data_IF_867424261252
#
_entry.id   IF_867424261252
#
_cell.length_a   1.000
_cell.length_b   1.000
_cell.length_c   1.000
_cell.angle_alpha   90.00
_cell.angle_beta   90.00
_cell.angle_gamma   90.00
#
_symmetry.space_group_name_H-M   'P 1'
#
loop_
_entity.id
_entity.type
_entity.pdbx_description
1 polymer ?
#
# COMPACT_ATOMS: atom_id res chain seq x y z
N UNK A 1 -2.19 3.56 -32.20
CA UNK A 1 -2.40 2.19 -31.07
C UNK A 1 -2.58 1.90 -29.60
N UNK A 2 -3.40 1.75 -29.10
CA UNK A 2 -3.23 1.69 -27.64
C UNK A 2 -1.65 1.28 -27.50
N UNK A 3 -1.10 2.00 -26.09
CA UNK A 3 0.51 1.09 -25.85
C UNK A 3 -0.29 -0.11 -24.70
N UNK A 4 0.20 -1.10 -24.78
CA UNK A 4 0.16 -2.14 -23.75
C UNK A 4 0.82 -1.88 -22.27
N UNK A 5 -0.01 -2.19 -21.56
CA UNK A 5 0.55 -1.81 -20.00
C UNK A 5 1.41 -3.06 -20.07
N UNK A 6 2.81 -2.43 -19.50
CA UNK A 6 3.85 -4.00 -18.56
C UNK A 6 3.15 -4.23 -17.32
N UNK A 7 2.79 -5.39 -17.02
CA UNK A 7 2.23 -6.10 -16.19
C UNK A 7 3.88 -5.99 -14.88
N UNK A 8 3.38 -5.42 -13.72
CA UNK A 8 4.95 -5.49 -12.07
C UNK A 8 4.80 -7.28 -11.93
N UNK A 9 5.73 -7.03 -11.08
CA UNK A 9 5.85 -8.38 -10.36
C UNK A 9 4.45 -8.74 -9.38
N UNK A 10 4.38 -7.39 -8.74
CA UNK A 10 2.76 -7.24 -8.04
C UNK A 10 1.59 -7.70 -8.75
N UNK A 11 1.45 -7.53 -10.08
CA UNK A 11 0.18 -7.68 -10.67
C UNK A 11 0.43 -9.22 -11.02
N UNK A 12 1.48 -9.38 -11.51
CA UNK A 12 1.59 -11.01 -11.93
C UNK A 12 2.00 -12.02 -10.59
N UNK A 13 2.01 -11.47 -9.49
CA UNK A 13 1.66 -12.44 -8.61
C UNK A 13 0.18 -12.57 -8.35
N UNK A 14 -0.91 -11.73 -8.58
CA UNK A 14 -1.91 -11.54 -8.47
C UNK A 14 -2.77 -12.11 -9.92
N UNK A 15 -2.14 -12.22 -10.35
CA UNK A 15 -2.82 -13.56 -11.42
C UNK A 15 -2.27 -14.59 -11.35
N UNK A 16 -1.09 -15.09 -10.89
CA UNK A 16 -0.74 -16.66 -10.60
C UNK A 16 -1.72 -17.34 -9.04
N UNK A 17 -2.55 -16.02 -8.48
CA UNK A 17 -3.13 -15.91 -7.65
C UNK A 17 -4.80 -16.64 -7.59
N UNK A 18 -4.68 -16.22 -8.96
CA UNK A 18 -6.25 -16.03 -10.20
C UNK A 18 -7.00 -14.77 -9.52
N UNK A 19 -6.73 -13.90 -8.68
CA UNK A 19 -7.01 -12.64 -8.15
C UNK A 19 -7.62 -11.39 -9.07
N UNK A 20 -8.80 -11.30 -9.28
CA UNK A 20 -9.10 -10.12 -9.96
C UNK A 20 -8.80 -8.79 -9.58
N UNK A 21 -8.27 -7.80 -10.71
CA UNK A 21 -7.88 -6.26 -10.10
C UNK A 21 -7.82 -5.79 -11.67
N UNK A 22 -7.88 -3.99 -11.59
CA UNK A 22 -7.66 -3.13 -12.78
C UNK A 22 -5.88 -2.59 -12.73
N UNK A 23 -5.59 -2.72 -13.47
CA UNK A 23 -4.32 -1.63 -13.55
C UNK A 23 -4.57 -0.43 -14.30
N UNK A 24 -4.51 0.86 -13.61
CA UNK A 24 -4.61 2.15 -13.76
C UNK A 24 -3.41 3.09 -13.94
N UNK A 25 -2.95 3.62 -14.98
CA UNK A 25 -2.61 4.52 -15.01
C UNK A 25 -2.51 5.96 -14.86
N UNK A 26 -1.53 6.39 -14.66
CA UNK A 26 -1.92 7.69 -14.18
C UNK A 26 -0.69 8.60 -14.65
N UNK A 27 -0.51 9.65 -15.23
CA UNK A 27 0.93 10.91 -15.42
C UNK A 27 1.35 11.28 -13.75
N UNK A 28 2.28 10.81 -13.97
CA UNK A 28 3.34 11.05 -12.46
C UNK A 28 4.36 12.12 -12.32
N UNK A 29 3.90 12.59 -11.53
CA UNK A 29 4.92 14.17 -11.23
C UNK A 29 6.04 13.40 -9.93
N UNK A 30 7.44 13.31 -9.94
CA UNK A 30 8.37 13.26 -9.61
C UNK A 30 8.59 14.16 -8.69
N UNK A 31 8.19 15.54 -8.65
CA UNK A 31 8.10 16.67 -7.92
C UNK A 31 6.94 16.60 -6.75
N UNK A 32 6.09 15.62 -7.17
CA UNK A 32 4.42 15.66 -6.57
C UNK A 32 4.35 14.50 -6.38
N UNK A 33 4.58 13.38 -5.08
CA UNK A 33 4.56 11.77 -5.27
C UNK A 33 3.29 11.65 -4.14
N UNK A 34 2.91 13.13 -3.31
CA UNK A 34 1.78 12.63 -2.97
C UNK A 34 0.59 11.89 -3.23
N UNK A 35 -0.13 11.36 -2.28
CA UNK A 35 -0.98 10.40 -2.74
C UNK A 35 -2.52 11.53 -2.73
N UNK A 36 -2.88 12.25 -2.34
CA UNK A 36 -3.04 13.84 -3.22
C UNK A 36 -3.52 14.04 -4.39
N UNK A 37 -2.49 14.26 -4.82
CA UNK A 37 -2.11 14.15 -6.23
C UNK A 37 -2.33 13.23 -7.44
N UNK A 38 -2.33 11.71 -6.93
CA UNK A 38 -2.43 10.68 -7.40
C UNK A 38 -3.81 10.48 -7.27
N UNK A 39 -4.55 10.79 -6.36
CA UNK A 39 -5.88 10.46 -6.53
C UNK A 39 -6.78 11.38 -7.09
N UNK A 40 -6.29 12.97 -7.31
CA UNK A 40 -6.35 13.77 -8.44
C UNK A 40 -6.76 13.10 -9.87
N UNK A 41 -5.48 12.34 -9.86
CA UNK A 41 -5.31 11.82 -11.53
C UNK A 41 -6.24 10.59 -11.65
N UNK A 42 -6.34 9.96 -10.51
CA UNK A 42 -6.95 8.74 -11.08
C UNK A 42 -8.50 9.01 -10.90
N UNK A 43 -9.05 10.53 -10.36
CA UNK A 43 -10.22 11.22 -10.55
C UNK A 43 -10.63 10.34 -9.45
N UNK A 44 -10.24 9.96 -8.28
CA UNK A 44 -10.95 9.19 -7.15
C UNK A 44 -10.95 9.47 -6.01
N UNK A 45 -11.65 9.45 -4.67
CA UNK A 45 -11.85 10.10 -3.84
C UNK A 45 -10.51 9.61 -2.70
N UNK A 46 -9.76 10.47 -2.19
CA UNK A 46 -8.89 10.22 -1.74
C UNK A 46 -8.67 9.01 -0.34
N UNK A 47 -9.53 8.98 -0.41
CA UNK A 47 -9.46 8.47 1.36
C UNK A 47 -10.40 6.34 0.72
N UNK A 48 -10.46 6.73 -0.51
CA UNK A 48 -10.45 5.59 -1.38
C UNK A 48 -8.90 4.83 -1.96
N UNK A 49 -8.26 5.89 -1.98
CA UNK A 49 -6.32 5.58 -2.51
C UNK A 49 -6.14 5.36 -1.55
N UNK A 50 -4.97 4.38 -1.01
CA UNK A 50 -4.63 3.69 0.38
C UNK A 50 -3.02 3.80 0.28
N UNK A 51 -2.45 4.51 0.80
CA UNK A 51 -0.51 4.57 0.77
C UNK A 51 0.03 3.46 2.00
N UNK A 52 1.30 3.07 1.47
CA UNK A 52 1.73 1.68 1.49
C UNK A 52 2.92 2.17 2.81
N UNK A 53 2.95 1.96 3.78
CA UNK A 53 4.10 2.97 4.82
C UNK A 53 4.66 1.60 5.84
N UNK A 54 5.72 1.85 5.77
CA UNK A 54 7.20 0.29 6.09
C UNK A 54 7.45 1.42 7.20
N UNK A 55 7.12 0.68 8.76
CA UNK A 55 7.63 1.21 10.34
C UNK A 55 8.44 -0.18 10.65
N UNK A 56 9.10 0.39 11.69
CA UNK A 56 9.57 -0.82 12.57
C UNK A 56 9.34 -0.83 14.11
N UNK A 57 9.07 -2.02 14.13
CA UNK A 57 7.98 -2.35 15.90
C UNK A 57 9.57 -2.32 16.82
N UNK A 58 9.38 -2.47 18.12
CA UNK A 58 10.59 -2.73 18.71
C UNK A 58 10.60 -4.47 19.22
N UNK A 59 9.64 -5.31 19.01
CA UNK A 59 9.71 -5.96 19.21
C UNK A 59 9.16 -7.10 17.65
N UNK A 60 8.51 -6.95 16.84
CA UNK A 60 8.14 -7.35 15.51
C UNK A 60 9.31 -7.17 14.28
N UNK A 61 10.27 -6.29 14.67
CA UNK A 61 10.68 -5.65 13.18
C UNK A 61 10.09 -4.60 12.41
N UNK A 62 9.91 -4.99 11.37
CA UNK A 62 9.71 -4.28 10.14
C UNK A 62 7.94 -4.62 9.89
N UNK A 63 7.23 -3.45 10.12
CA UNK A 63 5.87 -4.62 9.66
C UNK A 63 5.80 -3.12 8.78
N UNK A 64 4.11 -2.90 8.26
CA UNK A 64 3.80 -2.57 7.09
C UNK A 64 2.56 -2.34 7.10
N UNK A 65 1.80 -1.30 6.69
CA UNK A 65 0.67 -0.35 7.32
C UNK A 65 0.04 0.36 6.15
N UNK A 66 -0.91 0.46 5.72
CA UNK A 66 -2.43 0.45 4.52
C UNK A 66 -3.05 1.64 5.32
N UNK A 67 -2.65 2.92 5.06
CA UNK A 67 -3.78 3.31 5.22
C UNK A 67 -4.18 4.72 4.12
N UNK A 68 -5.59 5.24 4.38
CA UNK A 68 -6.30 6.29 3.09
C UNK A 68 -4.85 7.57 2.87
N UNK A 69 -5.04 7.81 1.86
CA UNK A 69 -3.70 9.08 1.58
C UNK A 69 -3.70 10.10 2.59
N UNK A 70 -5.17 10.14 2.90
CA UNK A 70 -5.58 11.58 3.54
C UNK A 70 -5.27 11.18 4.97
N UNK A 71 -5.17 10.20 5.45
CA UNK A 71 -4.47 9.63 6.84
C UNK A 71 -3.42 9.87 7.56
N UNK A 72 -2.88 9.59 8.44
CA UNK A 72 -1.33 9.31 8.84
C UNK A 72 -1.41 8.11 9.71
N UNK A 73 -0.50 7.44 9.83
CA UNK A 73 -0.83 6.39 10.93
C UNK A 73 -0.84 6.85 12.58
N UNK A 74 -1.76 5.91 13.38
CA UNK A 74 -1.89 6.16 14.49
C UNK A 74 -0.48 5.46 15.05
N UNK A 75 0.34 5.55 15.45
CA UNK A 75 1.42 5.12 16.14
C UNK A 75 1.26 3.88 17.19
N UNK A 76 0.23 4.89 17.92
CA UNK A 76 0.13 4.15 19.53
C UNK A 76 -0.61 3.00 18.95
N UNK A 77 -2.02 3.28 18.41
CA UNK A 77 -2.39 2.15 17.57
C UNK A 77 -2.54 0.80 17.00
N UNK A 78 -1.41 1.39 16.06
CA UNK A 78 -0.47 -0.24 15.64
C UNK A 78 0.49 -0.15 16.01
N UNK A 79 1.42 -0.19 17.08
CA UNK A 79 1.94 -0.63 18.32
C UNK A 79 0.98 -1.63 19.11
N UNK A 80 0.06 -1.23 19.55
CA UNK A 80 -0.85 -1.63 20.52
C UNK A 80 -1.66 -2.85 19.28
N UNK A 81 -1.85 -2.90 17.99
CA UNK A 81 -2.62 -4.23 17.32
C UNK A 81 -1.48 -4.78 17.07
N UNK A 82 0.19 -4.53 16.99
CA UNK A 82 0.95 -5.72 16.30
C UNK A 82 1.70 -5.83 17.52
N UNK A 83 1.63 -5.50 18.49
CA UNK A 83 2.22 -6.29 20.21
C UNK A 83 3.45 -6.11 20.21
N UNK A 84 3.60 -4.50 20.03
CA UNK A 84 5.08 -3.53 19.75
C UNK A 84 4.57 -2.86 21.28
N UNK A 85 5.65 -2.12 21.50
CA UNK A 85 5.50 -1.43 22.63
C UNK A 85 5.60 0.15 22.16
N UNK A 86 6.53 0.42 21.02
CA UNK A 86 6.78 1.29 20.01
C UNK A 86 7.39 0.80 18.60
N UNK A 87 6.57 1.97 17.63
CA UNK A 87 7.05 1.74 15.97
C UNK A 87 7.06 3.41 15.84
N UNK A 88 7.88 3.22 14.79
CA UNK A 88 8.24 4.21 14.19
C UNK A 88 8.66 4.12 12.63
N UNK A 89 8.59 5.61 12.46
CA UNK A 89 8.15 4.85 10.99
C UNK A 89 9.87 4.78 10.21
N UNK A 90 10.58 4.26 9.27
CA UNK A 90 11.50 3.71 8.69
C UNK A 90 12.00 5.04 8.10
N UNK A 91 13.50 5.44 7.98
CA UNK A 91 13.94 6.46 7.17
C UNK A 91 13.74 6.26 5.43
N UNK A 92 13.71 7.18 4.88
CA UNK A 92 13.29 6.93 3.50
C UNK A 92 14.21 6.23 3.00
N UNK A 93 15.51 6.45 3.22
CA UNK A 93 16.47 5.97 2.81
C UNK A 93 16.58 4.08 2.77
N UNK A 94 16.23 3.87 3.79
CA UNK A 94 16.15 1.90 3.98
C UNK A 94 14.92 1.29 3.24
N UNK A 95 14.24 2.49 2.55
CA UNK A 95 12.60 1.71 2.05
C UNK A 95 13.09 0.86 0.78
N UNK A 96 14.13 0.62 -0.08
CA UNK A 96 14.43 -0.08 -1.14
C UNK A 96 15.03 -1.10 -0.61
N UNK A 97 16.00 -0.79 0.14
CA UNK A 97 16.60 -1.61 0.93
C UNK A 97 15.73 -2.85 1.67
N UNK A 98 14.74 -2.29 2.16
CA UNK A 98 14.02 -3.08 3.14
C UNK A 98 12.62 -4.08 2.24
N UNK A 99 12.31 -3.20 1.23
CA UNK A 99 11.07 -3.34 0.56
C UNK A 99 11.11 -3.78 -1.17
N UNK A 100 12.41 -3.28 -1.68
CA UNK A 100 12.66 -3.71 -3.10
C UNK A 100 11.58 -2.13 -3.79
N UNK A 101 11.20 -1.40 -3.29
CA UNK A 101 10.08 -0.44 -3.81
C UNK A 101 10.93 0.98 -3.97
N UNK A 102 10.76 1.79 -3.74
CA UNK A 102 11.08 3.30 -4.04
C UNK A 102 9.25 4.13 -3.62
N UNK A 103 10.03 5.73 -2.86
CA UNK A 103 8.46 6.31 -2.58
C UNK A 103 7.63 6.75 -3.87
N UNK A 104 6.31 6.44 -3.59
CA UNK A 104 5.40 6.75 -4.66
C UNK A 104 5.28 5.73 -5.37
N UNK A 105 6.29 4.31 -5.24
CA UNK A 105 5.93 3.10 -6.60
C UNK A 105 5.77 1.94 -5.01
N UNK A 106 5.79 2.15 -3.66
CA UNK A 106 5.73 0.90 -3.02
C UNK A 106 4.15 0.50 -2.71
N UNK A 107 4.34 -1.08 -2.80
CA UNK A 107 3.16 -1.90 -3.12
C UNK A 107 2.88 -2.88 -2.04
N UNK A 108 1.79 -3.07 -1.21
CA UNK A 108 1.83 -4.17 -0.02
C UNK A 108 1.98 -5.24 -0.76
N UNK A 109 1.85 -5.39 -1.87
CA UNK A 109 2.55 -6.77 -2.65
C UNK A 109 3.67 -7.09 -2.87
N UNK A 110 4.29 -8.54 -2.96
CA UNK A 110 5.86 -8.60 -3.65
C UNK A 110 6.53 -7.79 -2.92
N UNK A 111 6.82 -7.02 -1.96
CA UNK A 111 8.21 -6.76 -1.34
C UNK A 111 9.43 -7.81 -0.91
N UNK A 112 10.23 -7.45 -0.61
CA UNK A 112 11.57 -8.27 -0.67
C UNK A 112 11.70 -9.96 0.27
N UNK A 113 10.49 -8.95 1.49
CA UNK A 113 10.40 -10.19 2.47
C UNK A 113 8.78 -9.92 3.11
N UNK A 114 8.70 -11.32 3.64
CA UNK A 114 6.99 -11.05 3.67
C UNK A 114 6.50 -10.55 5.10
N UNK A 115 6.24 -8.88 5.34
CA UNK A 115 6.31 -8.19 6.61
C UNK A 115 4.75 -8.28 7.03
N UNK A 116 4.45 -8.52 8.58
CA UNK A 116 3.15 -8.48 8.73
C UNK A 116 2.81 -7.29 8.59
N UNK A 117 1.45 -7.40 7.88
CA UNK A 117 0.99 -5.59 7.16
C UNK A 117 -0.58 -5.75 7.70
N UNK A 118 -1.04 -4.57 7.78
CA UNK A 118 -2.29 -3.93 8.67
C UNK A 118 -2.93 -3.04 7.77
N UNK A 119 -3.73 -3.35 7.60
CA UNK A 119 -4.82 -2.28 6.70
C UNK A 119 -6.22 -1.49 7.70
N UNK A 120 -5.90 -0.51 7.44
CA UNK A 120 -6.81 0.49 8.14
C UNK A 120 -8.58 -0.23 7.90
N UNK A 121 -8.80 -0.25 8.98
CA UNK A 121 -10.52 -0.97 8.90
C UNK A 121 -11.46 -0.22 7.62
N UNK A 122 -11.38 1.31 7.36
CA UNK A 122 -11.54 2.11 6.42
C UNK A 122 -12.04 1.56 5.23
N UNK A 123 -10.81 0.45 4.57
CA UNK A 123 -10.82 -0.49 3.47
C UNK A 123 -11.70 -1.65 3.43
N UNK A 124 -12.58 -1.88 4.19
CA UNK A 124 -13.69 -2.50 3.88
C UNK A 124 -15.20 -2.10 3.35
N UNK A 125 -14.81 -0.65 3.86
CA UNK A 125 -16.14 0.35 3.33
C UNK A 125 -16.47 0.85 1.74
N UNK A 126 -15.12 0.56 0.93
CA UNK A 126 -15.53 0.05 0.13
C UNK A 126 -15.54 -0.89 -1.35
N UNK A 127 -15.97 -1.35 -2.34
CA UNK A 127 -15.89 -2.45 -3.42
C UNK A 127 -14.31 -2.37 -3.65
N UNK A 128 -14.23 -1.63 -4.09
CA UNK A 128 -12.65 -1.32 -4.88
C UNK A 128 -11.81 -0.75 -4.11
N UNK A 129 -10.31 -0.55 -3.75
CA UNK A 129 -9.65 0.31 -3.44
C UNK A 129 -8.38 0.60 -4.42
N UNK A 130 -7.51 1.36 -3.96
CA UNK A 130 -6.36 1.65 -4.84
C UNK A 130 -4.85 1.54 -4.30
N UNK A 131 -4.34 0.69 -4.78
CA UNK A 131 -3.10 0.60 -3.49
C UNK A 131 -1.94 0.84 -4.88
N UNK A 132 -0.53 1.05 -4.65
CA UNK A 132 0.39 1.16 -5.97
C UNK A 132 1.05 -0.56 -6.34
N UNK A 133 0.83 -0.03 -7.72
CA UNK A 133 1.07 -1.52 -8.15
C UNK A 133 2.33 -1.86 -8.21
N UNK A 134 3.52 -1.09 -7.42
CA UNK A 134 4.89 -1.28 -7.27
C UNK A 134 5.82 -0.30 -8.08
N UNK A 135 5.14 0.27 -8.97
CA UNK A 135 5.55 1.54 -9.68
C UNK A 135 5.06 2.90 -9.81
N UNK A 136 5.87 4.11 -9.79
CA UNK A 136 5.08 4.99 -10.22
C UNK A 136 4.52 5.16 -11.67
N UNK A 137 2.99 5.66 -11.29
CA UNK A 137 2.55 5.90 -12.62
C UNK A 137 1.41 4.98 -12.74
N UNK A 138 1.35 3.87 -11.53
CA UNK A 138 0.54 2.92 -11.98
C UNK A 138 -0.17 2.67 -10.17
N UNK A 139 -1.54 1.75 -11.04
CA UNK A 139 -1.99 1.97 -9.86
C UNK A 139 -2.60 0.33 -9.96
N UNK A 140 -3.15 -0.51 -8.39
CA UNK A 140 -4.08 -1.49 -8.93
C UNK A 140 -5.05 -1.04 -7.87
N UNK A 141 -6.62 -1.55 -8.67
CA UNK A 141 -7.97 -1.14 -8.14
C UNK A 141 -8.12 -2.67 -8.10
N UNK A 142 -8.62 -3.08 -7.05
CA UNK A 142 -8.65 -3.87 -6.21
C UNK A 142 -9.68 -4.43 -5.17
N UNK A 143 -10.25 -5.80 -5.14
CA UNK A 143 -10.92 -5.74 -4.11
C UNK A 143 -10.29 -5.76 -2.95
N UNK A 144 -10.86 -5.09 -1.39
CA UNK A 144 -10.09 -4.94 -0.50
C UNK A 144 -9.80 -6.65 0.55
N UNK A 145 -10.66 -7.06 0.34
CA UNK A 145 -10.94 -8.42 0.93
C UNK A 145 -9.95 -9.61 -0.15
N UNK A 146 -10.03 -9.05 -0.78
CA UNK A 146 -8.93 -10.45 -1.96
C UNK A 146 -7.28 -9.79 -1.95
N UNK A 147 -7.15 -8.25 -1.60
CA UNK A 147 -5.79 -8.33 -1.34
C UNK A 147 -5.16 -8.32 0.19
N UNK A 148 -6.15 -8.24 0.93
CA UNK A 148 -6.10 -8.23 2.55
C UNK A 148 -5.78 -9.79 2.93
N UNK A 149 -6.87 -10.85 2.04
CA UNK A 149 -6.61 -12.28 2.59
C UNK A 149 -5.33 -12.89 1.38
N UNK A 150 -4.62 -12.14 0.17
CA UNK A 150 -3.06 -12.75 -0.60
C UNK A 150 -2.28 -12.15 0.31
N UNK A 151 -2.32 -11.12 1.01
CA UNK A 151 -0.71 -10.72 1.46
C UNK A 151 -1.07 -11.35 3.19
N UNK A 152 -1.98 -11.70 3.53
CA UNK A 152 -2.33 -12.11 5.04
C UNK A 152 -2.36 -11.07 5.79
N UNK A 153 -3.03 -9.99 5.42
CA UNK A 153 -3.17 -8.62 6.30
C UNK A 153 -3.89 -8.85 7.37
N UNK A 154 -4.30 -8.22 8.33
CA UNK A 154 -4.84 -7.87 9.74
C UNK A 154 -5.56 -6.63 9.42
N UNK A 155 -7.00 -6.50 9.48
CA UNK A 155 -7.64 -5.44 10.02
C UNK A 155 -7.57 -4.91 11.24
N UNK A 156 -7.49 -3.80 11.28
CA UNK A 156 -7.33 -2.45 12.57
C UNK A 156 -7.32 -0.98 12.45
N UNK A 157 -8.50 -0.31 13.43
CA UNK A 157 -8.34 0.88 13.62
C UNK A 157 -6.48 1.77 13.92
N UNK A 158 -5.88 1.67 12.69
CA UNK A 158 -4.57 2.33 12.69
C UNK A 158 -4.19 3.68 11.88
N UNK A 159 -5.14 4.77 11.37
CA UNK A 159 -5.00 5.87 11.04
C UNK A 159 -5.69 6.67 11.56
N UNK A 160 -5.37 8.01 11.81
CA UNK A 160 -5.73 9.12 12.58
C UNK A 160 -5.90 10.15 11.34
#
# INVERSE_FOLDING_TARGET
>A
MAKKLEKTNAARLLDKAGISYNLIPYEFDENDLAVQHVAECLGQPIEQVFKTLVLHGDRTGHIVCVVPGDCEVDLKALAKASGNKKVEMIAMKDLLAVTGYIRGGCSPIGMKKRFPTYFHSTAMDFKHIYVSAGVRGLQLEISPSDLIGFVGGTLADVAE
#
